data_IF_771488853630
#
_entry.id   IF_771488853630
#
_cell.length_a   1.000
_cell.length_b   1.000
_cell.length_c   1.000
_cell.angle_alpha   90.00
_cell.angle_beta   90.00
_cell.angle_gamma   90.00
#
_symmetry.space_group_name_H-M   'P 1'
#
loop_
_entity.id
_entity.type
_entity.pdbx_description
1 polymer ?
#
# COMPACT_ATOMS: atom_id res chain seq x y z
N UNK A 1 -7.13 53.92 23.40
CA UNK A 1 -7.65 54.62 22.91
C UNK A 1 -8.10 55.11 21.19
N UNK A 2 -9.19 55.62 21.30
CA UNK A 2 -10.32 55.38 20.20
C UNK A 2 -10.95 54.51 19.37
N UNK A 3 -12.67 54.91 20.10
CA UNK A 3 -13.65 53.74 19.37
C UNK A 3 -13.26 54.78 17.89
N UNK A 4 -13.98 53.78 17.45
CA UNK A 4 -14.61 54.22 15.76
C UNK A 4 -15.80 53.75 15.62
N UNK A 5 -17.09 54.29 16.28
CA UNK A 5 -18.70 54.12 15.66
C UNK A 5 -19.25 53.41 13.89
N UNK A 6 -19.79 52.50 13.82
CA UNK A 6 -20.51 52.09 13.15
C UNK A 6 -21.40 51.70 13.14
N UNK A 7 -22.45 52.59 12.77
CA UNK A 7 -23.85 52.61 12.97
C UNK A 7 -24.94 52.24 11.83
N UNK A 8 -25.54 51.54 12.48
CA UNK A 8 -26.73 51.16 11.78
C UNK A 8 -26.68 50.24 10.48
N UNK A 9 -27.90 48.45 10.90
CA UNK A 9 -28.92 48.33 10.37
C UNK A 9 -29.87 47.49 10.85
N UNK A 10 -31.10 47.55 10.86
CA UNK A 10 -32.32 47.55 11.47
C UNK A 10 -32.74 46.07 12.32
N UNK A 11 -32.86 45.34 13.41
CA UNK A 11 -33.31 44.34 13.84
C UNK A 11 -34.58 44.69 13.90
N UNK A 12 -35.38 43.43 13.40
CA UNK A 12 -36.84 43.80 12.54
C UNK A 12 -37.25 43.15 14.12
N UNK A 13 -38.11 43.57 14.63
CA UNK A 13 -38.93 43.63 15.93
C UNK A 13 -40.13 42.04 15.81
N UNK A 14 -40.09 41.64 14.47
CA UNK A 14 -41.19 40.46 15.08
C UNK A 14 -40.37 39.14 15.74
N UNK A 15 -39.19 38.90 15.84
CA UNK A 15 -38.63 37.87 16.05
C UNK A 15 -38.85 37.53 17.80
N UNK A 16 -38.87 38.31 18.48
CA UNK A 16 -39.01 38.13 20.06
C UNK A 16 -40.12 37.82 20.83
N UNK A 17 -41.39 38.22 19.97
CA UNK A 17 -42.78 37.77 20.29
C UNK A 17 -43.01 35.80 20.22
N UNK A 18 -41.96 35.06 19.60
CA UNK A 18 -42.43 33.71 19.34
C UNK A 18 -41.74 32.74 20.40
N UNK A 19 -40.92 33.63 21.31
CA UNK A 19 -40.14 33.14 22.32
C UNK A 19 -40.43 33.03 23.89
N UNK A 20 -41.89 34.06 23.86
CA UNK A 20 -41.96 34.28 25.11
C UNK A 20 -43.27 33.22 25.23
N UNK A 21 -44.19 33.02 24.58
CA UNK A 21 -45.25 32.55 24.70
C UNK A 21 -44.76 30.50 24.90
N UNK A 22 -43.87 30.73 24.24
CA UNK A 22 -43.42 28.93 24.37
C UNK A 22 -43.08 28.50 25.92
N UNK A 23 -42.56 29.76 27.49
CA UNK A 23 -42.37 29.49 28.26
C UNK A 23 -43.26 29.18 29.21
N UNK A 24 -44.82 29.74 29.05
CA UNK A 24 -46.00 30.03 29.79
C UNK A 24 -47.05 28.66 29.84
N UNK A 25 -46.57 27.62 29.30
CA UNK A 25 -47.57 26.22 28.79
C UNK A 25 -46.73 24.91 29.86
N UNK A 26 -45.64 24.95 30.12
CA UNK A 26 -45.08 24.23 31.10
C UNK A 26 -44.99 24.02 32.32
N UNK A 27 -46.31 24.60 32.73
CA UNK A 27 -45.89 24.49 34.04
C UNK A 27 -47.30 23.89 34.80
N UNK A 28 -48.35 23.34 34.22
CA UNK A 28 -49.08 22.63 35.11
C UNK A 28 -49.78 21.12 34.82
N UNK A 29 -48.55 20.11 34.91
CA UNK A 29 -49.19 18.63 34.93
C UNK A 29 -48.25 17.95 35.67
N UNK A 30 -47.36 18.16 36.90
CA UNK A 30 -46.91 16.97 37.60
C UNK A 30 -47.53 16.53 38.47
N UNK A 31 -48.34 15.33 38.40
CA UNK A 31 -48.10 14.52 39.42
C UNK A 31 -47.37 13.09 39.15
N UNK A 32 -47.13 12.34 39.58
CA UNK A 32 -45.79 10.83 39.46
C UNK A 32 -46.95 9.75 38.82
N UNK A 33 -46.45 9.60 37.63
CA UNK A 33 -46.90 7.69 38.10
C UNK A 33 -46.11 7.19 37.76
N UNK A 34 -45.18 6.41 38.26
CA UNK A 34 -44.07 5.40 38.26
C UNK A 34 -44.40 4.36 37.73
N UNK A 35 -44.59 4.18 36.27
CA UNK A 35 -44.07 2.93 35.27
C UNK A 35 -42.95 2.76 35.00
N UNK A 36 -42.00 1.67 35.88
CA UNK A 36 -40.80 1.15 35.30
C UNK A 36 -40.59 0.74 33.86
N UNK A 37 -40.49 1.33 33.12
CA UNK A 37 -40.47 0.79 31.79
C UNK A 37 -38.85 -0.03 31.66
N UNK A 38 -39.10 -1.16 31.83
CA UNK A 38 -37.60 -1.86 31.76
C UNK A 38 -37.29 -1.69 30.08
N UNK A 39 -36.35 -0.61 29.90
CA UNK A 39 -35.61 -0.79 28.52
C UNK A 39 -34.79 -2.19 28.57
N UNK A 40 -34.51 -2.72 27.09
CA UNK A 40 -33.92 -3.60 27.44
C UNK A 40 -32.15 -2.99 27.12
N UNK A 41 -31.63 -3.29 28.34
CA UNK A 41 -29.92 -2.64 28.09
C UNK A 41 -29.45 -4.00 27.31
N UNK A 42 -29.39 -3.14 26.21
CA UNK A 42 -28.43 -4.03 24.94
C UNK A 42 -26.72 -4.03 25.76
N UNK A 43 -26.22 -5.44 25.95
CA UNK A 43 -25.12 -5.51 26.49
C UNK A 43 -24.08 -4.69 25.81
N UNK A 44 -23.25 -4.08 26.79
CA UNK A 44 -22.07 -3.19 26.14
C UNK A 44 -21.49 -4.06 25.09
N UNK A 45 -21.86 -3.26 23.76
CA UNK A 45 -20.69 -4.03 22.79
C UNK A 45 -19.27 -4.08 23.13
N UNK A 46 -18.55 -4.63 23.66
CA UNK A 46 -17.25 -5.16 24.24
C UNK A 46 -16.49 -5.56 22.91
N UNK A 47 -15.90 -4.46 21.95
CA UNK A 47 -14.72 -4.29 21.05
C UNK A 47 -14.36 -5.24 21.34
N UNK A 48 -13.84 -6.70 20.56
CA UNK A 48 -12.85 -7.74 21.20
C UNK A 48 -11.60 -6.65 21.03
N UNK A 49 -10.70 -6.89 22.40
CA UNK A 49 -9.19 -6.51 22.14
C UNK A 49 -8.85 -6.69 20.90
N UNK A 50 -8.44 -5.44 20.22
CA UNK A 50 -7.76 -4.65 19.37
C UNK A 50 -6.28 -6.24 19.39
N UNK A 51 -5.78 -7.48 19.33
CA UNK A 51 -4.50 -8.04 19.44
C UNK A 51 -4.02 -7.51 18.51
N UNK A 52 -2.91 -6.34 19.07
CA UNK A 52 -1.80 -5.28 18.37
C UNK A 52 -1.10 -6.39 17.95
N UNK A 53 -0.61 -6.96 16.70
CA UNK A 53 0.11 -7.71 16.11
C UNK A 53 1.43 -8.40 17.13
N UNK A 54 1.13 -9.45 17.28
CA UNK A 54 2.25 -10.11 19.00
C UNK A 54 3.34 -9.44 18.45
N UNK A 55 4.23 -8.92 19.81
CA UNK A 55 5.68 -8.25 20.08
C UNK A 55 6.76 -9.10 19.70
N UNK A 56 6.59 -10.79 19.80
CA UNK A 56 7.69 -11.52 20.19
C UNK A 56 7.93 -12.34 19.27
N UNK A 57 7.65 -12.54 18.18
CA UNK A 57 7.90 -13.69 17.40
C UNK A 57 8.46 -12.97 16.19
N UNK A 58 9.91 -12.97 15.72
CA UNK A 58 10.42 -13.12 14.52
C UNK A 58 9.58 -13.61 13.23
N UNK A 59 8.75 -13.22 12.83
CA UNK A 59 8.35 -13.31 11.75
C UNK A 59 8.88 -14.20 10.79
N UNK A 60 8.56 -15.30 10.64
CA UNK A 60 9.24 -16.37 9.58
C UNK A 60 8.15 -15.89 7.81
N UNK A 61 9.04 -16.60 6.59
CA UNK A 61 8.64 -16.50 5.93
C UNK A 61 7.13 -17.87 5.70
N UNK A 62 6.07 -17.54 4.91
CA UNK A 62 5.02 -18.69 4.56
C UNK A 62 5.83 -20.02 4.83
N UNK A 63 6.81 -20.56 3.76
CA UNK A 63 7.12 -21.76 3.54
C UNK A 63 8.33 -22.13 4.58
N UNK A 64 8.99 -21.93 5.67
CA UNK A 64 9.91 -21.75 6.37
C UNK A 64 8.72 -21.83 7.44
N UNK A 65 7.86 -21.94 7.77
CA UNK A 65 6.44 -22.19 8.13
C UNK A 65 5.70 -23.23 7.98
N UNK A 66 5.86 -23.89 6.93
CA UNK A 66 5.39 -24.64 6.45
C UNK A 66 3.79 -24.63 6.46
N UNK A 67 3.34 -23.13 6.39
CA UNK A 67 1.62 -22.75 5.84
C UNK A 67 1.67 -23.22 4.76
N UNK A 68 0.27 -23.56 4.59
CA UNK A 68 -0.65 -23.77 3.29
C UNK A 68 -0.22 -22.46 2.31
N UNK A 69 -0.09 -21.62 3.14
CA UNK A 69 -0.80 -20.02 2.27
C UNK A 69 0.39 -20.19 1.19
N UNK A 70 1.72 -20.70 1.49
CA UNK A 70 2.98 -20.33 0.74
C UNK A 70 2.62 -21.02 -0.67
N UNK A 71 1.89 -21.63 -0.83
CA UNK A 71 1.01 -22.16 -2.20
C UNK A 71 -0.01 -21.05 -2.49
N UNK A 72 0.45 -20.35 -3.92
CA UNK A 72 -0.71 -19.29 -4.32
C UNK A 72 -2.21 -20.42 -4.65
N UNK A 73 -2.19 -21.67 -4.88
CA UNK A 73 -3.27 -22.40 -5.55
C UNK A 73 -4.08 -22.24 -3.94
N UNK A 74 -3.53 -22.46 -2.26
CA UNK A 74 -4.39 -22.25 -1.48
C UNK A 74 -4.94 -21.07 -0.85
N UNK A 75 -4.20 -19.80 -1.52
CA UNK A 75 -4.41 -18.36 -1.28
C UNK A 75 -5.25 -17.73 -2.34
N UNK A 76 -5.58 -18.51 -3.57
CA UNK A 76 -6.49 -18.15 -4.63
C UNK A 76 -8.22 -18.93 -4.19
N UNK A 77 -7.50 -20.26 -3.11
CA UNK A 77 -8.94 -20.74 -3.13
C UNK A 77 -9.87 -20.03 -2.16
N UNK A 78 -8.88 -19.32 -0.60
CA UNK A 78 -9.34 -18.83 -0.06
C UNK A 78 -9.99 -17.46 -0.71
N UNK A 79 -9.55 -16.82 -1.10
CA UNK A 79 -9.72 -15.40 -2.19
C UNK A 79 -11.15 -15.74 -2.57
N UNK A 80 -11.29 -16.62 -3.11
CA UNK A 80 -12.28 -17.26 -3.97
C UNK A 80 -13.27 -18.44 -3.34
N UNK A 81 -13.19 -18.55 -1.50
CA UNK A 81 -14.15 -19.13 -0.94
C UNK A 81 -15.37 -19.24 -0.87
N UNK A 82 -16.18 -20.54 -0.78
CA UNK A 82 -17.21 -20.49 -0.63
C UNK A 82 -17.81 -20.02 0.63
N UNK A 83 -17.23 -19.46 1.32
CA UNK A 83 -17.27 -18.23 2.65
C UNK A 83 -17.70 -17.37 2.39
N UNK A 84 -17.27 -16.98 0.85
CA UNK A 84 -17.22 -15.08 0.44
C UNK A 84 -18.44 -15.58 -0.08
N UNK A 85 -18.63 -16.56 -0.92
CA UNK A 85 -19.59 -16.82 -2.06
C UNK A 85 -21.25 -16.81 -0.95
N UNK A 86 -21.00 -17.23 0.10
CA UNK A 86 -22.41 -17.59 1.24
C UNK A 86 -22.71 -16.29 1.63
N UNK A 87 -21.91 -15.46 2.12
CA UNK A 87 -21.85 -13.67 2.18
C UNK A 87 -22.62 -12.83 1.12
N UNK A 88 -22.81 -13.38 -0.25
CA UNK A 88 -23.01 -12.94 -1.08
C UNK A 88 -22.12 -12.06 -1.70
N UNK A 89 -20.88 -12.09 -1.52
CA UNK A 89 -19.41 -11.67 -1.81
C UNK A 89 -19.02 -11.59 -3.35
N UNK A 90 -19.65 -10.31 -3.98
CA UNK A 90 -19.77 -10.32 -5.55
C UNK A 90 -18.08 -10.62 -6.38
N UNK A 91 -18.11 -11.09 -7.27
CA UNK A 91 -16.77 -11.06 -8.20
C UNK A 91 -16.80 -9.87 -8.53
N UNK A 92 -14.95 -9.43 -8.47
CA UNK A 92 -14.60 -8.01 -8.65
C UNK A 92 -14.85 -7.46 -9.95
N UNK A 93 -14.91 -8.68 -10.72
CA UNK A 93 -15.35 -8.39 -11.83
C UNK A 93 -16.45 -7.92 -12.62
N UNK A 94 -17.44 -8.36 -11.69
CA UNK A 94 -18.97 -7.95 -11.59
C UNK A 94 -19.27 -6.91 -11.26
N UNK A 95 -18.16 -6.52 -9.76
CA UNK A 95 -18.85 -5.20 -9.25
C UNK A 95 -18.27 -4.13 -10.33
N UNK A 96 -17.12 -3.70 -10.75
CA UNK A 96 -16.22 -3.40 -12.19
C UNK A 96 -17.39 -3.19 -13.14
N UNK A 97 -17.88 -4.27 -13.47
CA UNK A 97 -19.48 -4.17 -14.50
C UNK A 97 -20.54 -2.99 -14.16
N UNK A 98 -20.66 -3.42 -12.96
CA UNK A 98 -21.84 -2.27 -12.16
C UNK A 98 -21.15 -1.02 -12.30
N UNK A 99 -19.94 -0.91 -12.07
CA UNK A 99 -19.47 0.44 -12.35
C UNK A 99 -19.12 1.26 -13.65
N UNK A 100 -19.25 0.40 -14.99
CA UNK A 100 -19.62 0.96 -15.92
C UNK A 100 -19.02 0.71 -16.66
N UNK A 101 -17.75 -0.39 -15.94
CA UNK A 101 -16.88 -1.72 -17.26
C UNK A 101 -17.17 -2.25 -18.44
N UNK A 102 -17.11 -1.84 -18.94
CA UNK A 102 -17.79 -3.06 -20.07
C UNK A 102 -17.63 -4.51 -20.08
N UNK A 103 -18.46 -5.67 -19.38
CA UNK A 103 -18.61 -6.80 -19.34
C UNK A 103 -17.61 -6.78 -18.40
N UNK A 104 -17.22 -6.59 -17.78
CA UNK A 104 -16.70 -6.62 -16.18
C UNK A 104 -14.61 -6.88 -16.62
N UNK A 105 -14.44 -6.32 -17.86
CA UNK A 105 -12.98 -6.53 -18.05
C UNK A 105 -12.45 -5.07 -17.97
N UNK A 106 -11.11 -4.87 -17.58
CA UNK A 106 -10.47 -3.74 -17.61
C UNK A 106 -9.18 -4.50 -18.42
N UNK A 107 -9.09 -2.94 -18.88
CA UNK A 107 -8.26 -2.75 -19.53
C UNK A 107 -6.90 -1.90 -20.25
N UNK A 108 -5.66 -2.16 -20.23
CA UNK A 108 -4.43 -1.47 -20.37
C UNK A 108 -4.93 -0.33 -20.66
N UNK A 109 -4.12 1.10 -19.84
CA UNK A 109 -3.63 2.28 -20.90
C UNK A 109 -2.15 1.61 -21.58
N UNK A 110 -1.53 2.85 -21.93
CA UNK A 110 0.01 2.41 -22.15
C UNK A 110 0.90 2.07 -21.28
N UNK A 111 1.64 1.43 -21.15
CA UNK A 111 2.82 0.94 -20.75
C UNK A 111 3.78 1.86 -20.37
N UNK A 112 3.49 2.33 -19.28
CA UNK A 112 4.91 3.46 -18.69
C UNK A 112 5.97 2.69 -17.87
N UNK A 113 5.50 1.95 -16.97
CA UNK A 113 6.33 1.47 -15.82
C UNK A 113 6.56 0.09 -16.16
N UNK A 114 7.82 -0.14 -16.20
CA UNK A 114 8.48 -1.59 -16.17
C UNK A 114 8.84 -1.85 -14.96
N UNK A 115 8.01 -2.82 -14.09
CA UNK A 115 8.06 -3.57 -12.99
C UNK A 115 8.91 -4.07 -12.89
N UNK A 116 10.14 -4.90 -11.95
CA UNK A 116 10.95 -5.78 -11.77
C UNK A 116 11.20 -6.21 -10.36
N UNK A 117 10.42 -7.50 -10.28
CA UNK A 117 10.75 -8.23 -9.19
C UNK A 117 12.35 -9.08 -9.11
N UNK A 118 13.18 -7.99 -8.81
CA UNK A 118 14.87 -8.70 -8.79
C UNK A 118 15.04 -10.25 -7.63
N UNK A 119 13.97 -9.92 -6.69
CA UNK A 119 14.05 -11.60 -5.89
C UNK A 119 13.25 -11.47 -4.14
N UNK A 120 13.02 -12.11 -3.67
CA UNK A 120 12.33 -12.16 -2.47
C UNK A 120 13.17 -12.52 -1.40
N UNK A 121 15.08 -12.50 -1.96
CA UNK A 121 15.63 -12.34 -0.52
C UNK A 121 15.43 -11.20 0.28
N UNK A 122 15.30 -11.07 1.77
CA UNK A 122 14.89 -9.85 2.23
C UNK A 122 15.85 -10.11 3.74
N UNK A 123 16.60 -9.42 4.59
CA UNK A 123 17.03 -9.19 5.93
C UNK A 123 15.50 -9.10 7.00
N UNK A 124 14.43 -8.69 6.44
CA UNK A 124 13.14 -8.81 6.90
C UNK A 124 12.16 -9.96 6.62
N UNK A 125 11.35 -10.20 7.92
CA UNK A 125 10.26 -11.32 7.69
C UNK A 125 8.67 -9.94 8.19
N UNK A 126 8.35 -8.83 7.74
CA UNK A 126 7.52 -8.29 7.79
C UNK A 126 6.13 -8.89 8.09
N UNK A 127 5.59 -8.27 8.54
CA UNK A 127 3.79 -9.49 9.26
C UNK A 127 2.72 -9.26 8.36
N UNK A 128 3.20 -8.08 7.14
CA UNK A 128 2.27 -7.42 6.03
C UNK A 128 2.90 -7.56 5.24
N UNK A 129 3.73 -8.20 4.84
CA UNK A 129 4.72 -9.08 3.29
C UNK A 129 3.81 -9.39 2.57
N UNK A 130 3.00 -8.80 1.23
CA UNK A 130 2.61 -9.48 0.35
C UNK A 130 3.40 -10.44 -0.57
N UNK A 131 5.23 -10.20 -0.48
CA UNK A 131 6.19 -10.46 -1.27
C UNK A 131 6.57 -11.93 -0.95
N UNK A 132 5.92 -12.38 0.69
CA UNK A 132 6.85 -13.33 1.27
C UNK A 132 8.41 -13.33 0.98
N UNK A 133 8.83 -12.40 1.48
CA UNK A 133 10.48 -12.54 1.17
C UNK A 133 11.00 -12.79 2.96
N UNK A 134 12.40 -13.02 2.54
CA UNK A 134 12.56 -13.37 3.72
C UNK A 134 14.08 -13.62 3.20
N UNK A 135 14.90 -14.61 4.45
CA UNK A 135 16.61 -14.42 4.44
C UNK A 135 16.50 -15.93 4.12
N UNK A 136 15.70 -16.49 4.30
CA UNK A 136 15.44 -18.41 3.21
C UNK A 136 15.49 -17.99 1.72
N UNK A 137 14.61 -17.21 1.72
CA UNK A 137 14.58 -16.85 -0.09
C UNK A 137 15.73 -16.56 -1.07
N UNK A 138 16.98 -17.76 -1.19
CA UNK A 138 17.85 -17.23 -1.74
C UNK A 138 18.09 -17.15 -2.76
N UNK A 139 17.31 -18.51 -2.94
CA UNK A 139 17.07 -18.85 -4.56
C UNK A 139 16.26 -18.40 -5.66
N UNK A 140 15.18 -17.68 -4.88
CA UNK A 140 13.89 -16.71 -5.44
C UNK A 140 14.58 -15.60 -5.88
N UNK A 141 16.18 -15.35 -6.86
CA UNK A 141 16.13 -14.21 -7.33
C UNK A 141 16.42 -14.05 -8.60
N UNK A 142 16.41 -13.14 -9.38
CA UNK A 142 16.84 -13.02 -10.89
C UNK A 142 18.32 -12.76 -11.61
N UNK A 143 18.43 -14.06 -11.89
CA UNK A 143 19.96 -14.24 -12.39
C UNK A 143 20.29 -12.57 -13.36
N UNK A 144 21.80 -12.98 -13.52
CA UNK A 144 22.06 -12.01 -15.02
C UNK A 144 21.71 -12.02 -15.99
N UNK A 145 21.08 -13.24 -16.51
CA UNK A 145 20.36 -13.49 -18.06
C UNK A 145 19.03 -12.83 -17.89
N UNK A 146 18.49 -12.65 -16.70
CA UNK A 146 17.03 -11.78 -16.90
C UNK A 146 17.20 -10.96 -16.82
N UNK A 147 18.02 -10.14 -16.16
CA UNK A 147 18.26 -8.43 -16.43
C UNK A 147 18.42 -8.38 -17.59
N UNK A 148 19.38 -8.61 -18.01
CA UNK A 148 19.69 -8.35 -19.27
C UNK A 148 19.18 -8.59 -20.35
N UNK A 149 17.82 -9.25 -20.41
CA UNK A 149 16.74 -10.00 -21.32
C UNK A 149 15.66 -8.34 -20.61
N UNK A 150 15.43 -8.13 -19.22
CA UNK A 150 14.71 -6.77 -19.13
C UNK A 150 15.68 -5.39 -20.01
N UNK A 151 16.57 -5.79 -20.13
CA UNK A 151 17.42 -4.15 -20.70
C UNK A 151 17.07 -4.34 -22.14
N UNK A 152 17.53 -5.20 -22.90
CA UNK A 152 16.78 -5.98 -24.27
C UNK A 152 15.30 -5.22 -24.57
N UNK A 153 15.01 -5.50 -23.42
CA UNK A 153 12.91 -5.12 -23.39
C UNK A 153 13.20 -3.34 -23.68
N UNK A 154 13.70 -2.95 -22.22
CA UNK A 154 14.03 -1.84 -22.14
C UNK A 154 14.40 -0.66 -23.57
N UNK A 155 15.35 -0.83 -24.15
CA UNK A 155 16.17 -0.54 -25.06
C UNK A 155 14.82 -0.64 -26.05
N UNK A 156 14.73 -1.60 -26.43
CA UNK A 156 13.81 -1.43 -27.60
C UNK A 156 12.27 -0.66 -27.77
N UNK A 157 11.70 -0.51 -26.32
CA UNK A 157 10.75 -0.24 -26.11
C UNK A 157 10.91 1.39 -25.20
N UNK A 158 9.49 2.44 -25.85
CA UNK A 158 9.84 3.66 -24.72
C UNK A 158 8.87 3.33 -23.95
N UNK A 159 9.45 2.60 -22.82
CA UNK A 159 8.85 2.43 -21.51
C UNK A 159 9.87 3.68 -20.53
N UNK A 160 9.37 4.09 -20.08
CA UNK A 160 10.24 5.42 -19.30
C UNK A 160 10.93 4.93 -18.15
N UNK A 161 10.17 4.13 -16.75
CA UNK A 161 9.99 3.95 -15.86
C UNK A 161 10.73 2.71 -15.52
N UNK A 162 11.93 2.40 -14.92
CA UNK A 162 11.94 1.26 -14.31
C UNK A 162 11.53 1.40 -12.56
N UNK A 163 10.38 0.49 -12.30
CA UNK A 163 10.46 0.39 -10.50
C UNK A 163 10.65 -1.14 -9.95
N UNK A 164 12.02 -1.02 -9.46
CA UNK A 164 12.89 -1.82 -8.76
C UNK A 164 12.30 -2.74 -7.36
N UNK A 165 11.59 -3.35 -7.29
CA UNK A 165 11.15 -4.19 -6.73
C UNK A 165 11.62 -5.80 -5.85
N UNK A 166 10.60 -6.18 -5.06
CA UNK A 166 11.67 -7.73 -4.63
C UNK A 166 11.23 -7.24 -2.80
N UNK A 167 12.04 -8.18 -2.59
CA UNK A 167 12.49 -8.39 -1.14
C UNK A 167 13.05 -7.27 -0.48
N UNK A 168 14.68 -7.12 -0.47
CA UNK A 168 15.20 -6.26 -0.64
C UNK A 168 15.76 -6.29 -1.80
N UNK A 169 15.68 -5.82 -2.60
CA UNK A 169 16.61 -5.45 -4.08
C UNK A 169 18.21 -5.05 -4.26
N UNK A 170 18.21 -4.22 -3.30
CA UNK A 170 19.50 -4.37 -2.84
C UNK A 170 20.49 -5.36 -2.41
N UNK A 171 19.84 -6.43 -2.21
CA UNK A 171 20.44 -7.62 -1.72
C UNK A 171 20.57 -8.76 -2.74
N UNK A 172 20.37 -8.50 -4.41
CA UNK A 172 20.45 -8.82 -5.51
C UNK A 172 21.92 -8.67 -5.91
N UNK A 173 23.10 -9.20 -6.18
CA UNK A 173 24.27 -9.24 -6.51
C UNK A 173 24.96 -8.18 -7.54
N UNK A 174 23.51 -8.24 -8.48
CA UNK A 174 23.05 -7.70 -9.74
C UNK A 174 22.85 -6.60 -9.78
N UNK A 175 22.20 -5.70 -8.45
CA UNK A 175 21.08 -4.78 -8.50
C UNK A 175 22.23 -3.15 -8.57
N UNK A 176 23.37 -3.27 -8.60
CA UNK A 176 24.12 -2.03 -8.36
C UNK A 176 24.53 -1.61 -10.47
N UNK A 177 24.87 -2.82 -10.45
CA UNK A 177 24.90 -3.23 -12.19
C UNK A 177 23.57 -2.79 -13.32
N UNK A 178 22.24 -3.54 -12.53
CA UNK A 178 21.15 -3.26 -13.65
C UNK A 178 21.28 -1.72 -13.21
N UNK A 179 20.78 -1.18 -12.35
CA UNK A 179 20.63 0.42 -12.07
C UNK A 179 21.26 1.22 -12.95
N UNK A 180 22.75 0.82 -12.96
CA UNK A 180 23.81 1.89 -13.71
C UNK A 180 23.60 1.45 -15.08
N UNK A 181 23.10 0.22 -15.38
CA UNK A 181 22.59 -0.15 -17.35
C UNK A 181 21.06 0.70 -17.24
N UNK A 182 20.46 0.41 -16.85
CA UNK A 182 19.01 0.87 -17.35
C UNK A 182 19.67 2.94 -16.75
N UNK A 183 20.37 3.40 -16.30
CA UNK A 183 20.69 4.84 -16.25
C UNK A 183 21.23 4.67 -17.30
N UNK A 184 22.35 4.04 -18.05
CA UNK A 184 22.65 4.13 -19.59
C UNK A 184 21.81 4.58 -20.55
N UNK A 185 20.70 3.79 -20.12
CA UNK A 185 19.62 3.29 -21.14
C UNK A 185 18.73 4.76 -20.94
N UNK A 186 18.83 5.91 -20.21
CA UNK A 186 18.08 7.25 -20.15
C UNK A 186 16.71 6.48 -19.46
N UNK A 187 16.92 5.61 -19.11
CA UNK A 187 15.53 5.25 -18.12
C UNK A 187 15.87 6.01 -16.62
N UNK A 188 14.38 6.32 -16.34
CA UNK A 188 14.09 7.16 -14.77
C UNK A 188 14.13 5.39 -14.35
N UNK A 189 15.17 5.29 -12.74
CA UNK A 189 14.69 4.43 -11.87
C UNK A 189 14.47 4.61 -10.77
N UNK A 190 13.17 3.76 -9.97
CA UNK A 190 12.88 3.74 -9.08
C UNK A 190 13.11 2.83 -8.30
N UNK A 191 13.43 2.88 -7.02
CA UNK A 191 13.80 1.46 -5.75
C UNK A 191 12.86 1.38 -5.12
N UNK A 192 12.14 0.24 -4.35
CA UNK A 192 11.16 -0.06 -3.64
C UNK A 192 12.42 -0.67 -2.66
N UNK A 193 13.30 0.83 -1.97
CA UNK A 193 14.56 0.11 -0.77
C UNK A 193 14.09 -0.19 0.62
N UNK A 194 14.54 -1.09 1.10
CA UNK A 194 14.63 -1.71 2.08
C UNK A 194 15.99 -1.12 2.91
N UNK A 195 15.05 0.21 3.63
CA UNK A 195 15.80 1.42 4.75
C UNK A 195 16.85 0.05 5.66
N UNK A 196 16.55 -0.91 5.87
CA UNK A 196 17.60 -0.88 7.25
C UNK A 196 18.76 -1.74 6.00
N UNK A 197 18.82 -2.11 5.11
CA UNK A 197 19.70 -2.57 4.37
C UNK A 197 21.01 -1.69 4.36
N UNK A 198 20.49 -0.89 4.24
CA UNK A 198 21.71 0.61 4.18
C UNK A 198 22.45 0.98 5.42
N UNK A 199 22.10 0.29 6.68
CA UNK A 199 22.77 -0.19 8.27
C UNK A 199 23.30 -1.30 8.25
N UNK A 200 22.86 -2.07 7.70
CA UNK A 200 22.78 -3.95 8.11
C UNK A 200 24.18 -4.33 7.86
N UNK A 201 25.35 -3.59 6.57
CA UNK A 201 26.45 -3.94 6.66
C UNK A 201 27.45 -3.19 5.77
N UNK A 202 28.48 -2.78 6.17
CA UNK A 202 29.48 -1.57 5.74
C UNK A 202 29.38 -1.58 4.65
N UNK A 203 28.99 -2.98 3.55
CA UNK A 203 29.13 -2.94 2.24
C UNK A 203 27.97 -2.35 1.38
N UNK A 204 26.94 -1.69 2.16
CA UNK A 204 25.68 -1.16 1.83
C UNK A 204 25.70 0.26 2.42
N UNK A 205 26.43 0.68 2.88
CA UNK A 205 26.75 2.03 3.43
C UNK A 205 27.15 3.04 2.61
N UNK A 206 27.33 3.03 1.44
CA UNK A 206 27.99 3.87 0.28
C UNK A 206 26.16 3.83 -0.84
N UNK A 207 25.55 3.11 -0.34
CA UNK A 207 23.93 3.14 -1.01
C UNK A 207 23.83 4.40 -1.54
N UNK A 208 23.52 4.93 -0.09
CA UNK A 208 22.87 6.93 -0.38
C UNK A 208 24.00 7.45 -1.39
N UNK A 209 25.10 7.81 -1.76
CA UNK A 209 25.87 7.83 -2.77
C UNK A 209 26.02 7.40 -3.81
N UNK A 210 25.63 6.42 -4.00
CA UNK A 210 25.21 5.16 -5.01
C UNK A 210 24.10 5.87 -5.62
N UNK A 211 22.92 5.71 -4.89
CA UNK A 211 21.80 6.69 -5.47
C UNK A 211 21.32 7.75 -5.84
N UNK A 212 22.40 8.69 -5.60
CA UNK A 212 22.61 9.95 -5.66
C UNK A 212 23.14 10.07 -6.97
N UNK A 213 23.97 9.42 -7.00
CA UNK A 213 25.07 9.19 -8.75
C UNK A 213 23.89 8.81 -9.02
N UNK A 214 23.65 8.19 -9.62
CA UNK A 214 22.55 7.39 -10.62
C UNK A 214 21.11 7.72 -10.32
N UNK A 215 20.41 9.35 -9.99
CA UNK A 215 19.50 9.37 -9.36
C UNK A 215 18.21 8.67 -9.48
N UNK A 216 18.49 7.77 -8.81
CA UNK A 216 17.47 6.55 -8.27
C UNK A 216 16.28 7.48 -7.49
N UNK A 217 15.07 7.10 -7.75
CA UNK A 217 14.19 7.44 -6.40
C UNK A 217 13.99 6.74 -5.65
N UNK A 218 13.96 7.42 -4.93
CA UNK A 218 14.02 6.16 -3.35
C UNK A 218 12.28 6.00 -2.81
N UNK A 219 11.83 4.84 -2.71
CA UNK A 219 10.60 4.55 -2.37
C UNK A 219 10.45 3.72 -0.94
N UNK A 220 10.07 3.83 0.17
CA UNK A 220 10.89 2.97 1.47
C UNK A 220 9.44 2.93 2.35
N UNK A 221 9.26 1.86 2.97
CA UNK A 221 8.13 1.30 3.56
C UNK A 221 8.39 2.08 5.49
N UNK A 222 7.87 2.96 5.61
CA UNK A 222 7.77 3.19 7.18
C UNK A 222 6.23 3.67 8.00
N UNK A 223 5.97 2.16 8.17
CA UNK A 223 4.34 2.21 8.42
C UNK A 223 3.90 3.41 9.43
N UNK A 224 5.01 3.96 9.89
CA UNK A 224 4.80 4.98 11.50
C UNK A 224 5.83 5.80 11.59
N UNK A 225 5.69 7.06 12.33
CA UNK A 225 6.55 7.57 13.13
C UNK A 225 7.19 7.16 13.91
N UNK A 226 6.64 6.08 14.60
CA UNK A 226 7.24 5.89 15.78
C UNK A 226 7.85 4.12 16.19
N UNK A 227 8.47 4.28 17.03
CA UNK A 227 8.98 2.49 17.44
C UNK A 227 8.18 1.58 17.26
N UNK A 228 7.32 1.93 18.15
CA UNK A 228 6.34 0.98 19.05
C UNK A 228 5.61 0.56 17.84
N UNK A 229 4.82 1.12 16.67
CA UNK A 229 3.72 0.73 15.36
C UNK A 229 4.69 0.37 14.51
N UNK A 230 5.98 0.68 13.99
CA UNK A 230 6.82 0.28 12.94
C UNK A 230 7.37 -0.93 13.41
N UNK A 231 7.52 -1.37 14.54
CA UNK A 231 8.71 -2.76 15.07
C UNK A 231 7.40 -3.94 15.25
N UNK A 232 6.10 -3.46 15.83
CA UNK A 232 5.19 -4.56 15.68
C UNK A 232 4.68 -4.85 14.29
N UNK A 233 5.18 -3.80 13.40
CA UNK A 233 4.88 -4.54 11.73
C UNK A 233 6.24 -5.22 10.92
N UNK A 234 7.39 -4.91 11.45
CA UNK A 234 8.53 -5.30 10.50
C UNK A 234 9.16 -5.65 10.82
N UNK A 235 9.27 -5.51 12.65
CA UNK A 235 10.36 -6.29 13.54
C UNK A 235 10.77 -5.51 13.98
N UNK A 236 11.33 -5.93 15.45
CA UNK A 236 12.28 -5.09 16.34
C UNK A 236 13.41 -4.04 15.72
N UNK A 237 13.60 -3.15 16.18
CA UNK A 237 14.94 -2.28 15.74
C UNK A 237 14.62 -1.74 14.68
N UNK A 238 13.81 -1.61 13.71
CA UNK A 238 13.35 -1.74 12.35
C UNK A 238 13.24 -0.18 12.51
N UNK A 239 12.45 0.41 13.17
CA UNK A 239 12.33 1.79 13.00
C UNK A 239 13.85 2.28 13.13
N UNK A 240 14.60 2.01 14.58
CA UNK A 240 15.81 3.17 14.71
C UNK A 240 16.76 2.81 13.41
N UNK A 241 16.89 1.69 12.64
CA UNK A 241 17.62 1.63 11.43
C UNK A 241 17.08 2.33 10.28
N UNK A 242 15.87 2.51 10.48
CA UNK A 242 15.07 3.34 9.44
C UNK A 242 15.31 4.70 9.25
N UNK A 243 15.91 5.29 11.03
CA UNK A 243 15.53 6.42 11.28
C UNK A 243 17.55 7.07 10.61
N UNK A 244 18.06 5.95 10.74
CA UNK A 244 19.61 6.26 10.61
C UNK A 244 19.58 6.44 9.29
N UNK A 245 18.72 5.42 8.55
CA UNK A 245 19.07 5.39 6.91
C UNK A 245 18.48 6.50 6.40
N UNK A 246 17.45 7.01 7.02
CA UNK A 246 16.40 8.25 6.16
C UNK A 246 17.59 9.70 6.41
N UNK A 247 18.50 9.41 7.59
CA UNK A 247 19.26 10.41 7.85
C UNK A 247 20.68 10.28 6.98
N UNK A 248 20.79 9.27 6.46
CA UNK A 248 22.27 9.09 5.81
C UNK A 248 21.62 9.65 4.35
N UNK A 249 20.43 9.25 4.03
CA UNK A 249 20.16 9.86 2.52
C UNK A 249 19.71 11.30 2.12
N UNK A 250 19.07 11.89 3.60
CA UNK A 250 19.03 13.46 3.53
C UNK A 250 20.72 13.56 3.93
N UNK A 251 21.68 13.54 4.23
CA UNK A 251 22.79 14.35 4.29
C UNK A 251 23.30 14.05 2.76
N UNK A 252 22.66 13.25 1.68
CA UNK A 252 23.50 13.04 0.24
C UNK A 252 22.57 14.26 -0.48
N UNK A 253 21.10 14.62 0.30
CA UNK A 253 20.31 15.46 -0.86
C UNK A 253 19.12 14.75 -0.63
N UNK A 254 18.75 13.58 -0.71
CA UNK A 254 17.25 12.94 -0.64
C UNK A 254 15.97 13.44 0.34
N UNK A 255 14.96 13.70 -0.23
CA UNK A 255 14.41 14.70 0.05
C UNK A 255 13.76 16.18 0.55
N UNK A 256 15.29 16.95 0.05
CA UNK A 256 15.59 18.05 0.08
C UNK A 256 14.65 18.67 -1.17
N UNK A 257 14.49 20.18 -1.10
CA UNK A 257 13.51 20.70 -2.19
C UNK A 257 14.26 21.10 -3.40
N UNK A 258 15.69 21.52 -3.25
CA UNK A 258 16.55 21.76 -4.31
C UNK A 258 17.23 20.65 -4.78
N UNK A 259 17.11 19.69 -4.71
CA UNK A 259 18.12 18.90 -4.99
C UNK A 259 17.85 17.68 -5.82
N UNK A 260 16.31 17.60 -6.36
CA UNK A 260 16.02 16.62 -7.55
C UNK A 260 16.15 15.26 -6.76
N UNK A 261 16.69 15.33 -5.93
CA UNK A 261 16.58 13.42 -5.32
C UNK A 261 15.79 12.96 -4.59
N UNK A 262 14.51 12.59 -5.09
CA UNK A 262 13.47 12.36 -4.86
C UNK A 262 13.64 10.87 -3.63
N UNK A 263 12.78 11.35 -2.44
CA UNK A 263 12.85 9.93 -1.33
C UNK A 263 11.13 10.14 -0.70
N UNK A 264 10.58 9.02 -1.27
CA UNK A 264 9.05 9.16 -0.92
C UNK A 264 8.94 8.02 0.29
N UNK A 265 7.81 7.88 1.22
CA UNK A 265 7.76 7.33 2.12
C UNK A 265 6.53 5.97 1.79
N UNK A 266 5.83 5.00 2.43
CA UNK A 266 5.23 3.98 2.07
C UNK A 266 4.78 3.88 3.43
N UNK A 267 3.14 4.04 4.05
CA UNK A 267 2.44 3.13 5.14
C UNK A 267 1.77 2.92 4.82
N UNK A 268 1.93 1.92 5.33
CA UNK A 268 0.24 0.80 5.62
C UNK A 268 -0.46 1.29 6.66
N UNK A 269 -1.54 0.69 7.04
CA UNK A 269 -2.43 1.08 8.24
C UNK A 269 -2.12 -0.09 9.35
N UNK A 270 -2.12 -0.59 10.43
CA UNK A 270 -1.43 -1.92 11.01
C UNK A 270 -3.18 -2.50 11.22
N UNK A 271 -3.35 -3.80 11.01
CA UNK A 271 -4.04 -4.62 11.18
C UNK A 271 -4.67 -4.24 9.64
N UNK A 272 -6.49 -4.44 10.04
CA UNK A 272 -7.62 -4.80 9.24
C UNK A 272 -8.09 -2.78 9.18
N UNK A 273 -7.30 -2.47 9.11
CA UNK A 273 -8.23 -0.73 8.75
C UNK A 273 -7.70 -0.24 7.29
N UNK A 274 -8.63 0.59 7.08
CA UNK A 274 -8.34 1.39 5.48
C UNK A 274 -7.47 2.32 6.19
N UNK A 275 -6.09 2.49 4.85
CA UNK A 275 -5.37 4.49 4.99
C UNK A 275 -6.64 5.26 5.10
N UNK A 276 -6.11 6.33 6.12
CA UNK A 276 -6.94 7.76 6.15
C UNK A 276 -6.75 8.62 5.11
N UNK A 277 -7.20 9.64 4.78
CA UNK A 277 -6.29 10.70 3.74
C UNK A 277 -4.77 10.94 3.87
N UNK A 278 -4.40 10.40 2.41
CA UNK A 278 -3.25 10.31 2.50
C UNK A 278 -2.74 11.89 2.71
N UNK A 279 -3.07 12.86 2.18
CA UNK A 279 -2.18 14.54 2.44
C UNK A 279 -2.35 15.02 4.24
N UNK A 280 -3.35 14.28 4.54
CA UNK A 280 -3.02 14.28 6.03
C UNK A 280 -2.27 14.04 6.79
N UNK A 281 -2.39 12.16 6.75
CA UNK A 281 -1.05 11.81 6.80
C UNK A 281 0.10 12.38 6.61
N UNK A 282 0.67 12.13 5.62
CA UNK A 282 2.02 12.94 4.78
C UNK A 282 2.56 14.29 5.56
N UNK A 283 1.01 15.43 5.78
CA UNK A 283 1.38 16.49 6.69
C UNK A 283 1.65 15.88 8.09
N UNK A 284 1.41 14.87 8.60
CA UNK A 284 1.79 14.68 10.06
C UNK A 284 2.76 13.86 10.07
N UNK A 285 3.30 12.98 9.05
CA UNK A 285 4.57 12.37 8.91
C UNK A 285 5.57 13.79 8.96
N UNK A 286 5.69 14.44 7.78
CA UNK A 286 6.38 15.39 7.87
C UNK A 286 6.90 16.04 8.67
N UNK A 287 5.66 16.78 9.84
CA UNK A 287 5.55 17.41 10.77
C UNK A 287 6.03 16.52 11.92
N UNK A 288 6.18 15.19 12.10
CA UNK A 288 6.56 14.41 13.28
C UNK A 288 8.39 14.32 12.96
N UNK A 289 8.56 13.72 11.24
CA UNK A 289 10.01 13.40 11.13
C UNK A 289 11.20 14.44 11.53
N UNK A 290 10.58 15.65 11.00
CA UNK A 290 11.20 16.76 11.19
C UNK A 290 11.49 17.63 12.17
N UNK A 291 10.41 17.28 13.18
CA UNK A 291 10.83 17.62 14.58
C UNK A 291 11.49 16.34 15.50
N UNK A 292 11.52 15.50 15.61
CA UNK A 292 11.89 14.54 16.30
C UNK A 292 13.25 13.85 15.97
N UNK A 293 13.52 13.97 14.73
CA UNK A 293 14.97 13.15 13.66
C UNK A 293 15.62 14.57 12.75
N UNK A 294 14.60 15.37 12.65
CA UNK A 294 15.46 16.49 11.65
C UNK A 294 15.47 15.39 10.36
N UNK A 295 14.48 14.77 9.77
CA UNK A 295 14.42 14.09 8.13
C UNK A 295 13.23 14.80 7.46
N UNK A 296 13.65 14.74 6.43
CA UNK A 296 12.83 15.64 5.33
C UNK A 296 12.60 14.25 3.96
N UNK A 297 11.53 14.54 3.69
CA UNK A 297 10.96 13.81 2.47
C UNK A 297 10.17 14.08 1.48
N UNK A 298 10.10 14.06 0.64
CA UNK A 298 8.67 14.19 -0.71
C UNK A 298 7.50 13.93 -0.58
N UNK A 299 6.97 12.36 -0.38
CA UNK A 299 5.57 12.28 -0.49
C UNK A 299 5.64 11.13 0.08
N UNK A 300 4.41 10.86 1.23
CA UNK A 300 4.08 9.83 1.52
C UNK A 300 2.83 9.00 1.19
N UNK A 301 3.29 7.82 0.61
CA UNK A 301 2.10 6.73 -0.37
C UNK A 301 1.16 5.94 1.08
N UNK A 302 0.12 6.20 1.19
CA UNK A 302 -0.81 5.48 1.68
C UNK A 302 -1.19 4.31 0.83
N UNK A 303 -1.19 3.29 1.57
CA UNK A 303 -1.08 1.85 0.91
C UNK A 303 -1.96 0.97 1.68
N UNK A 304 -3.32 0.48 1.00
CA UNK A 304 -3.94 -0.39 1.78
C UNK A 304 -3.56 -1.93 1.88
N UNK A 305 -3.12 -2.70 3.05
CA UNK A 305 -2.90 -4.11 3.30
C UNK A 305 -3.73 -4.92 2.21
N UNK A 306 -2.90 -5.38 1.26
CA UNK A 306 -3.57 -6.06 0.43
C UNK A 306 -3.90 -8.06 0.78
N UNK A 307 -4.75 -8.65 0.83
CA UNK A 307 -5.76 -9.65 1.46
C UNK A 307 -4.95 -11.11 0.67
N UNK A 308 -3.80 -10.96 1.24
CA UNK A 308 -2.82 -12.08 0.36
C UNK A 308 -1.22 -12.55 1.08
N UNK A 309 -0.60 -12.98 0.86
CA UNK A 309 0.63 -13.78 1.51
C UNK A 309 0.51 -13.62 3.00
N UNK A 310 1.15 -12.98 3.61
CA UNK A 310 1.77 -13.27 5.23
C UNK A 310 0.02 -11.78 5.91
N UNK A 311 -0.51 -11.20 5.25
CA UNK A 311 -0.91 -10.35 5.62
C UNK A 311 -2.64 -11.10 5.78
N UNK A 312 -2.92 -12.39 4.38
CA UNK A 312 -3.79 -13.02 4.70
C UNK A 312 -3.73 -13.99 5.81
N UNK A 313 -2.33 -14.93 6.10
CA UNK A 313 -2.11 -15.77 7.14
C UNK A 313 -2.93 -15.11 8.27
N UNK A 314 -2.58 -13.78 8.63
CA UNK A 314 -2.32 -12.90 10.02
C UNK A 314 -4.38 -13.27 10.10
N UNK A 315 -5.07 -12.64 8.73
CA UNK A 315 -6.52 -12.46 9.12
C UNK A 315 -7.07 -13.66 9.32
N UNK A 316 -6.43 -14.83 8.72
CA UNK A 316 -7.18 -16.28 9.20
C UNK A 316 -6.94 -16.37 10.51
N UNK A 317 -5.91 -16.50 10.99
CA UNK A 317 -5.79 -16.68 11.94
C UNK A 317 -6.11 -16.18 13.59
N UNK A 318 -6.48 -14.46 13.00
CA UNK A 318 -7.19 -14.14 13.82
C UNK A 318 -8.31 -13.93 13.42
N UNK A 319 -9.41 -14.65 13.05
CA UNK A 319 -10.55 -14.74 12.30
C UNK A 319 -11.26 -13.28 11.71
N UNK A 320 -10.19 -12.51 10.99
CA UNK A 320 -10.52 -11.37 10.69
C UNK A 320 -10.86 -11.28 9.04
N UNK A 321 -10.69 -11.90 8.45
CA UNK A 321 -10.55 -12.13 6.96
C UNK A 321 -11.64 -11.56 6.18
N UNK A 322 -13.20 -12.38 6.32
CA UNK A 322 -14.58 -12.24 6.40
C UNK A 322 -14.74 -10.61 5.88
N UNK A 323 -14.50 -10.34 7.74
CA UNK A 323 -14.87 -8.51 8.13
C UNK A 323 -14.01 -7.88 6.93
N UNK A 324 -12.39 -8.54 6.86
CA UNK A 324 -11.73 -6.92 6.51
C UNK A 324 -12.39 -7.00 4.56
N UNK A 325 -12.63 -8.28 4.38
CA UNK A 325 -13.49 -8.41 2.75
C UNK A 325 -14.71 -7.97 2.74
N UNK A 326 -15.46 -7.52 3.69
CA UNK A 326 -16.58 -7.02 3.39
C UNK A 326 -16.12 -5.30 3.79
N UNK A 327 -15.08 -5.06 4.51
CA UNK A 327 -14.64 -4.11 4.87
C UNK A 327 -14.82 -3.02 3.29
N UNK A 328 -13.25 -3.85 2.32
CA UNK A 328 -13.05 -3.60 1.26
C UNK A 328 -14.15 -3.10 0.54
N UNK A 329 -15.40 -4.24 -0.15
CA UNK A 329 -16.15 -4.28 -0.55
C UNK A 329 -17.12 -3.47 -0.19
N UNK A 330 -17.35 -2.14 0.78
CA UNK A 330 -18.43 -1.44 1.41
C UNK A 330 -17.60 -0.15 1.36
N UNK A 331 -16.22 -0.41 1.16
CA UNK A 331 -15.52 0.94 0.78
C UNK A 331 -15.06 1.07 -0.90
N UNK A 332 -15.69 -0.26 -1.69
CA UNK A 332 -15.33 0.03 -3.05
C UNK A 332 -15.89 1.40 -4.15
N UNK A 333 -14.55 2.09 -4.56
CA UNK A 333 -14.60 3.09 -5.31
C UNK A 333 -14.44 3.21 -6.48
N UNK A 334 -15.56 3.20 -7.38
CA UNK A 334 -15.74 2.65 -9.26
C UNK A 334 -14.31 4.03 -9.55
N UNK A 335 -14.37 5.28 -9.12
CA UNK A 335 -13.55 6.42 -9.93
C UNK A 335 -11.77 5.80 -9.65
N UNK A 336 -11.81 4.89 -8.36
CA UNK A 336 -10.01 4.31 -8.58
C UNK A 336 -10.21 3.30 -9.20
N UNK A 337 -11.16 2.45 -10.18
CA UNK A 337 -10.86 1.72 -10.90
C UNK A 337 -10.08 2.25 -12.34
N UNK A 338 -9.90 3.81 -12.56
CA UNK A 338 -10.04 4.11 -13.42
C UNK A 338 -7.91 4.26 -13.55
N UNK A 339 -7.42 4.47 -12.08
CA UNK A 339 -6.49 4.92 -11.58
C UNK A 339 -5.23 3.84 -10.93
N UNK A 340 -5.68 2.14 -10.94
CA UNK A 340 -4.91 1.56 -10.37
C UNK A 340 -3.57 1.02 -11.25
N UNK A 341 -2.77 0.88 -10.86
CA UNK A 341 -1.20 0.41 -11.53
C UNK A 341 -1.37 -0.21 -12.64
N UNK A 342 -1.96 -1.73 -12.28
CA UNK A 342 -1.94 -2.48 -13.08
C UNK A 342 -2.45 -2.22 -14.80
N UNK A 343 -3.31 -0.75 -15.05
CA UNK A 343 -3.24 -0.26 -16.07
C UNK A 343 -2.25 0.43 -17.03
N UNK A 344 -1.48 0.81 -16.22
CA UNK A 344 -0.05 1.24 -17.28
C UNK A 344 0.96 1.13 -16.44
N UNK A 345 1.44 -0.75 -15.65
CA UNK A 345 2.64 -1.37 -15.54
C UNK A 345 2.30 -2.93 -15.85
N UNK A 346 3.96 -2.84 -16.00
CA UNK A 346 3.59 -4.36 -16.31
C UNK A 346 5.37 -5.17 -15.46
N UNK A 347 4.44 -6.18 -14.50
CA UNK A 347 5.17 -6.53 -13.52
C UNK A 347 6.01 -7.61 -13.90
N UNK A 348 7.61 -8.06 -13.81
CA UNK A 348 8.13 -8.95 -14.36
C UNK A 348 8.59 -9.29 -12.87
N UNK A 349 8.76 -11.31 -12.70
CA UNK A 349 9.33 -12.12 -11.56
C UNK A 349 9.96 -12.01 -12.07
N UNK A 350 10.59 -12.85 -10.61
CA UNK A 350 12.36 -13.02 -10.73
C UNK A 350 13.01 -14.17 -11.30
N UNK A 351 11.70 -14.50 -11.89
CA UNK A 351 11.68 -15.81 -12.53
C UNK A 351 11.30 -15.80 -14.48
N UNK A 352 11.31 -14.40 -14.82
CA UNK A 352 10.72 -13.40 -16.15
C UNK A 352 9.53 -14.20 -16.16
N UNK A 353 8.66 -14.12 -15.60
CA UNK A 353 7.16 -14.52 -15.99
C UNK A 353 6.53 -12.92 -15.85
N UNK A 354 5.68 -12.18 -16.50
CA UNK A 354 5.20 -11.49 -16.68
C UNK A 354 3.33 -10.96 -16.31
N UNK A 355 3.52 -10.08 -14.86
CA UNK A 355 2.17 -9.96 -14.49
C UNK A 355 1.46 -8.90 -15.05
N UNK A 356 0.17 -8.52 -14.36
CA UNK A 356 -0.41 -7.14 -13.98
C UNK A 356 0.56 -6.23 -13.65
N UNK A 357 0.20 -6.41 -12.30
CA UNK A 357 1.09 -6.01 -11.18
C UNK A 357 1.53 -7.33 -10.33
N UNK A 358 2.56 -6.02 -9.22
CA UNK A 358 3.04 -7.05 -8.08
C UNK A 358 2.09 -7.95 -7.46
N UNK A 359 0.77 -7.54 -7.04
CA UNK A 359 0.26 -8.29 -6.08
C UNK A 359 -0.37 -9.68 -7.24
N UNK A 360 -0.53 -9.93 -8.64
CA UNK A 360 -1.15 -11.07 -9.41
C UNK A 360 -0.03 -11.89 -9.10
N UNK A 361 1.37 -10.94 -9.19
CA UNK A 361 2.63 -11.93 -9.11
C UNK A 361 2.64 -12.61 -7.79
N UNK A 362 2.35 -12.36 -6.76
CA UNK A 362 2.19 -13.38 -5.58
C UNK A 362 1.44 -14.33 -5.81
N UNK A 363 0.50 -14.14 -6.48
CA UNK A 363 -0.77 -14.96 -6.43
C UNK A 363 -0.85 -16.13 -7.42
N UNK A 364 0.63 -15.73 -8.87
CA UNK A 364 0.58 -16.25 -9.70
C UNK A 364 -0.46 -16.21 -11.32
N UNK A 365 -0.88 -15.14 -10.94
CA UNK A 365 -1.96 -14.99 -11.82
C UNK A 365 -0.81 -14.05 -13.10
N UNK A 366 -0.61 -14.42 -14.04
CA UNK A 366 0.27 -14.38 -15.29
C UNK A 366 -0.88 -13.27 -15.81
N UNK A 367 -0.01 -12.62 -16.89
CA UNK A 367 -1.36 -11.77 -17.82
C UNK A 367 -1.61 -12.62 -18.98
N UNK A 368 -3.11 -12.63 -19.24
CA UNK A 368 -3.64 -13.17 -20.34
C UNK A 368 -2.70 -13.74 -21.53
N UNK A 369 -3.24 -14.98 -22.07
CA UNK A 369 -2.64 -14.53 -23.35
C UNK A 369 -1.77 -16.00 -23.15
N UNK A 370 -1.06 -16.29 -24.40
CA UNK A 370 0.09 -17.27 -24.04
C UNK A 370 1.43 -16.80 -23.78
N UNK A 371 1.87 -15.43 -24.59
CA UNK A 371 3.13 -14.87 -23.81
C UNK A 371 3.43 -14.57 -22.21
N UNK A 372 3.37 -15.13 -21.79
CA UNK A 372 3.45 -14.83 -20.42
C UNK A 372 5.09 -14.67 -19.99
N UNK A 373 5.88 -14.81 -20.31
CA UNK A 373 7.71 -15.05 -20.40
C UNK A 373 8.11 -13.51 -21.05
N UNK A 374 9.39 -13.18 -20.51
CA UNK A 374 10.01 -11.76 -20.63
C UNK A 374 10.59 -12.24 -21.97
N UNK A 375 11.02 -13.59 -22.36
CA UNK A 375 11.64 -14.51 -23.93
C UNK A 375 10.24 -13.98 -24.70
N UNK A 376 9.13 -14.06 -24.93
CA UNK A 376 8.01 -13.68 -25.65
C UNK A 376 7.37 -12.49 -25.75
N UNK A 377 8.27 -11.49 -24.64
CA UNK A 377 7.64 -10.31 -24.67
C UNK A 377 7.31 -9.43 -26.05
N UNK A 378 5.90 -9.03 -25.85
CA UNK A 378 5.33 -8.16 -27.23
C UNK A 378 4.33 -6.87 -27.08
N UNK A 379 5.14 -5.76 -26.96
CA UNK A 379 4.55 -4.97 -25.88
C UNK A 379 3.08 -4.51 -26.83
N UNK A 380 2.73 -4.66 -27.96
CA UNK A 380 1.40 -4.61 -28.81
C UNK A 380 0.55 -5.51 -28.32
N UNK A 381 0.89 -6.76 -27.89
CA UNK A 381 0.26 -7.64 -27.16
C UNK A 381 -0.41 -7.56 -25.62
N UNK A 382 0.71 -6.90 -24.98
CA UNK A 382 0.69 -6.45 -23.47
C UNK A 382 -0.34 -4.96 -23.57
N UNK A 383 -0.62 -4.07 -24.28
CA UNK A 383 -1.14 -3.05 -24.16
C UNK A 383 -2.83 -3.19 -24.83
N UNK A 384 -2.73 -4.53 -25.53
CA UNK A 384 -4.22 -4.40 -25.60
C UNK A 384 -4.92 -5.73 -24.73
N UNK A 385 -3.85 -6.27 -23.79
CA UNK A 385 -4.51 -7.88 -22.79
C UNK A 385 -5.82 -6.91 -22.24
N UNK A 386 -6.57 -8.08 -21.42
CA UNK A 386 -7.62 -7.85 -20.21
C UNK A 386 -6.42 -8.51 -19.10
N UNK A 387 -6.63 -7.88 -18.48
CA UNK A 387 -6.03 -7.80 -16.95
C UNK A 387 -6.71 -8.65 -16.57
N UNK A 388 -5.78 -9.58 -15.94
CA UNK A 388 -6.24 -10.50 -15.19
C UNK A 388 -6.57 -10.06 -13.48
N UNK A 389 -7.92 -10.29 -12.99
CA UNK A 389 -8.99 -9.67 -11.94
C UNK A 389 -8.93 -10.50 -11.29
N UNK A 390 -9.30 -10.63 -9.64
CA UNK A 390 -9.45 -11.75 -8.65
C UNK A 390 -9.81 -10.45 -7.27
N UNK A 391 -10.50 -11.08 -6.36
CA UNK A 391 -11.24 -10.76 -5.31
C UNK A 391 -10.05 -9.59 -4.42
N UNK A 392 -8.94 -9.76 -4.71
CA UNK A 392 -7.83 -8.74 -3.93
C UNK A 392 -7.90 -7.53 -4.54
N UNK A 393 -8.29 -7.54 -5.69
CA UNK A 393 -8.17 -5.92 -6.44
C UNK A 393 -9.27 -4.96 -5.94
N UNK A 394 -10.15 -5.68 -4.89
CA UNK A 394 -10.86 -4.60 -4.02
C UNK A 394 -9.94 -3.52 -3.27
N UNK A 395 -9.02 -4.29 -2.66
CA UNK A 395 -7.61 -3.80 -2.14
C UNK A 395 -7.12 -2.36 -2.65
N UNK A 396 -7.03 -2.19 -3.87
CA UNK A 396 -6.74 -1.57 -4.74
C UNK A 396 -7.68 -0.11 -4.99
N UNK A 397 -9.07 -0.79 -5.16
CA UNK A 397 -9.69 0.42 -5.19
C UNK A 397 -10.75 0.56 -3.92
N UNK A 398 -10.57 0.33 -2.69
CA UNK A 398 -11.46 0.63 -1.52
C UNK A 398 -11.19 1.94 -1.05
N UNK A 399 -11.87 2.74 -0.54
CA UNK A 399 -11.63 4.27 -0.10
C UNK A 399 -11.05 5.14 -1.61
N UNK A 400 -9.86 5.72 -1.06
CA UNK A 400 -9.50 6.78 -1.83
C UNK A 400 -8.49 6.02 -3.24
N UNK A 401 -9.16 4.57 -3.28
CA UNK A 401 -7.90 3.57 -4.02
C UNK A 401 -6.49 3.55 -3.30
N UNK A 402 -5.75 2.96 -3.72
CA UNK A 402 -4.57 2.16 -3.38
C UNK A 402 -3.77 1.51 -4.71
N UNK A 403 -2.40 2.30 -5.04
CA UNK A 403 -1.79 1.86 -6.15
C UNK A 403 0.08 1.91 -5.47
N UNK A 404 0.66 1.32 -5.77
CA UNK A 404 1.86 1.37 -5.67
C UNK A 404 2.44 3.28 -5.37
N UNK A 405 1.73 3.88 -6.12
CA UNK A 405 1.65 5.48 -5.89
C UNK A 405 1.22 6.27 -4.79
N UNK A 406 0.54 5.31 -3.96
CA UNK A 406 -0.72 6.20 -2.95
C UNK A 406 -2.14 5.80 -3.48
N UNK A 407 -2.88 6.92 -3.02
CA UNK A 407 -4.27 6.92 -3.17
C UNK A 407 -4.29 7.54 -4.99
N UNK A 408 -5.36 7.14 -5.74
CA UNK A 408 -6.00 7.37 -7.30
C UNK A 408 -6.73 8.34 -7.10
N UNK A 409 -7.65 8.76 -6.22
CA UNK A 409 -8.66 9.57 -6.16
C UNK A 409 -8.61 10.42 -4.75
#
# INVERSE_FOLDING_TARGET
>A
FRAVSLRGWGCNQQLTQIFEHSRKLLCYLCLPIFHTIHLPTNPPVTNPPVTIMGIHQKTKSLSSRHSALADTFFQLKVLNSKELSDMHFPLFSEKIKEAGFLDGVLKPTSIEIFQVNIGKLCNQTCAHCHVDAGPDKKEENMGREGLEKCLEILAAHDIMTVDITGGAPEMNPHFRWFVTECRKLGKKVMDRCNLTIIVSNKKYHDLPEFFAEYQVEVVSSLPHYSAHRTDAQRGDGVFEDSIKALQMLNAVGYGKEDSGLKLDLVYNPTGTFLPGNQASLEAEFKRQLKRKFDIDFNSLYAITNMPISRFLDYMLENGQYETYMQTLLDAFNPSAVAGVMCRNTISVGWDGYLYDCDFNQMLDLKVAGTRTHIKDFDLAALENRDIVLNQHCYGCTAGAGSSCGGQVT
#
